data_IF_307187589714
#
_entry.id   IF_307187589714
#
_cell.length_a   1.000
_cell.length_b   1.000
_cell.length_c   1.000
_cell.angle_alpha   90.00
_cell.angle_beta   90.00
_cell.angle_gamma   90.00
#
_symmetry.space_group_name_H-M   'P 1'
#
loop_
_entity.id
_entity.type
_entity.pdbx_description
1 polymer ?
#
# COMPACT_ATOMS: atom_id res chain seq x y z
N UNK A 1 6.56 20.10 21.86
CA UNK A 1 5.97 20.10 20.35
C UNK A 1 5.39 18.47 20.59
N UNK A 2 3.88 18.93 21.22
CA UNK A 2 3.33 17.44 21.19
C UNK A 2 2.23 17.93 20.28
N UNK A 3 2.37 17.20 18.89
CA UNK A 3 0.61 17.09 18.50
C UNK A 3 1.10 16.22 16.89
N UNK A 4 -0.18 15.30 16.57
CA UNK A 4 -0.26 14.44 15.84
C UNK A 4 -0.04 13.03 16.08
N UNK A 5 -1.36 12.42 16.72
CA UNK A 5 -1.44 10.96 16.92
C UNK A 5 -3.62 10.99 16.97
N UNK A 6 -3.87 11.09 15.63
CA UNK A 6 -4.93 11.29 15.24
C UNK A 6 -4.65 9.73 14.31
N UNK A 7 -5.86 8.58 14.89
CA UNK A 7 -5.98 7.44 14.06
C UNK A 7 -7.08 7.80 13.30
N UNK A 8 -7.09 7.75 11.65
CA UNK A 8 -7.55 7.99 10.65
C UNK A 8 -8.10 6.63 10.50
N UNK A 9 -8.87 5.84 11.57
CA UNK A 9 -10.26 4.66 11.14
C UNK A 9 -10.98 5.39 10.72
N UNK A 10 -11.72 5.45 10.12
CA UNK A 10 -12.34 6.34 8.91
C UNK A 10 -12.68 5.03 8.01
N UNK A 11 -13.74 4.25 8.09
CA UNK A 11 -15.22 3.04 7.74
C UNK A 11 -15.07 4.62 6.97
N UNK A 12 -14.97 4.26 5.54
CA UNK A 12 -15.74 5.12 4.16
C UNK A 12 -16.60 4.45 3.80
N UNK A 13 -17.46 4.75 4.92
CA UNK A 13 -19.49 4.77 4.19
C UNK A 13 -19.24 5.49 3.05
N UNK A 14 -19.48 5.03 2.36
CA UNK A 14 -19.47 6.01 0.93
C UNK A 14 -20.89 6.50 1.15
N UNK A 15 -20.77 8.00 1.36
CA UNK A 15 -21.97 8.99 1.64
C UNK A 15 -22.60 9.28 -0.06
N UNK A 16 -24.11 8.19 0.36
CA UNK A 16 -24.86 8.02 -0.84
C UNK A 16 -24.60 9.78 -2.33
N UNK A 17 -24.63 10.83 -1.79
CA UNK A 17 -24.51 11.65 -2.57
C UNK A 17 -22.91 11.47 -3.61
N UNK A 18 -22.36 10.78 -3.78
CA UNK A 18 -21.21 10.57 -4.24
C UNK A 18 -21.72 9.83 -5.85
N UNK A 19 -22.95 9.18 -6.14
CA UNK A 19 -23.70 8.81 -7.11
C UNK A 19 -23.64 10.70 -8.15
N UNK A 20 -23.78 11.49 -7.42
CA UNK A 20 -24.47 12.75 -8.76
C UNK A 20 -23.33 12.71 -9.56
N UNK A 21 -21.50 12.56 -9.04
CA UNK A 21 -20.47 13.30 -9.62
C UNK A 21 -20.06 12.68 -10.73
N UNK A 22 -20.66 11.62 -10.81
CA UNK A 22 -19.66 10.41 -12.26
C UNK A 22 -20.12 10.19 -12.73
N UNK A 23 -21.52 10.07 -13.36
CA UNK A 23 -22.60 9.71 -14.54
C UNK A 23 -22.59 11.09 -15.63
N UNK A 24 -22.23 12.26 -15.74
CA UNK A 24 -22.36 13.08 -16.70
C UNK A 24 -21.94 12.83 -17.88
N UNK A 25 -20.53 12.40 -17.63
CA UNK A 25 -19.85 11.67 -19.51
C UNK A 25 -19.96 10.33 -19.56
N UNK A 26 -20.09 9.73 -18.65
CA UNK A 26 -20.96 8.29 -19.20
C UNK A 26 -22.56 8.33 -19.74
N UNK A 27 -23.13 9.13 -19.17
CA UNK A 27 -24.43 8.98 -19.71
C UNK A 27 -25.02 9.28 -21.00
N UNK A 28 -23.99 10.13 -21.53
CA UNK A 28 -24.14 10.51 -22.95
C UNK A 28 -23.62 9.47 -23.67
N UNK A 29 -23.03 8.70 -23.64
CA UNK A 29 -22.28 7.52 -24.05
C UNK A 29 -23.05 6.65 -23.98
N UNK A 30 -23.88 6.00 -22.78
CA UNK A 30 -24.47 4.92 -22.66
C UNK A 30 -26.18 5.59 -23.16
N UNK A 31 -26.85 6.89 -23.62
CA UNK A 31 -27.88 7.44 -24.44
C UNK A 31 -27.79 7.09 -25.54
N UNK A 32 -26.04 7.36 -25.91
CA UNK A 32 -25.98 7.29 -27.65
C UNK A 32 -25.98 5.63 -27.60
N UNK A 33 -25.56 4.70 -26.90
CA UNK A 33 -25.44 3.22 -27.81
C UNK A 33 -26.89 2.63 -27.41
N UNK A 34 -27.29 2.64 -26.23
CA UNK A 34 -28.66 2.50 -26.27
C UNK A 34 -29.78 2.74 -27.17
N UNK A 35 -29.81 4.26 -27.61
CA UNK A 35 -29.97 4.39 -28.80
C UNK A 35 -30.13 4.06 -30.17
N UNK A 36 -28.91 3.89 -30.03
CA UNK A 36 -27.95 3.19 -31.87
C UNK A 36 -29.20 1.73 -31.29
N UNK A 37 -28.74 0.86 -30.38
CA UNK A 37 -29.13 -0.41 -30.48
C UNK A 37 -30.64 -0.01 -30.48
N UNK A 38 -31.74 0.54 -29.95
CA UNK A 38 -32.86 0.73 -30.69
C UNK A 38 -33.31 1.08 -31.59
N UNK A 39 -32.49 2.06 -32.33
CA UNK A 39 -32.86 2.11 -33.86
C UNK A 39 -32.52 0.90 -34.47
N UNK A 40 -31.54 0.02 -34.79
CA UNK A 40 -31.07 -1.36 -35.25
C UNK A 40 -32.26 -2.13 -35.37
N UNK A 41 -32.84 -2.22 -33.53
CA UNK A 41 -33.92 -2.76 -33.32
C UNK A 41 -35.24 -2.82 -34.32
N UNK A 42 -35.71 -1.44 -34.43
CA UNK A 42 -36.46 -0.76 -35.03
C UNK A 42 -36.57 -1.24 -36.79
N UNK A 43 -35.28 -0.82 -36.71
CA UNK A 43 -34.99 -1.21 -38.17
C UNK A 43 -35.26 -2.50 -38.77
N UNK A 44 -34.89 -3.47 -37.90
CA UNK A 44 -35.10 -5.20 -37.79
C UNK A 44 -36.80 -5.31 -37.80
N UNK A 45 -37.27 -4.76 -37.18
CA UNK A 45 -38.65 -5.38 -36.91
C UNK A 45 -39.24 -4.70 -38.06
N UNK A 46 -39.45 -3.47 -38.37
CA UNK A 46 -39.88 -2.69 -39.76
C UNK A 46 -39.38 -3.63 -41.09
N UNK A 47 -38.08 -4.11 -41.43
CA UNK A 47 -37.87 -5.05 -42.13
C UNK A 47 -38.68 -6.31 -41.86
N UNK A 48 -38.43 -7.03 -40.91
CA UNK A 48 -39.26 -8.18 -40.94
C UNK A 48 -40.78 -7.82 -41.70
N UNK A 49 -41.41 -7.14 -40.78
CA UNK A 49 -42.71 -6.21 -41.72
C UNK A 49 -43.10 -6.15 -42.93
N UNK A 50 -42.36 -5.40 -43.14
CA UNK A 50 -42.31 -5.55 -45.09
C UNK A 50 -41.89 -6.10 -45.25
N UNK A 51 -41.32 -7.21 -45.32
CA UNK A 51 -40.87 -8.70 -46.31
C UNK A 51 -41.96 -9.72 -46.40
N UNK A 52 -43.00 -9.00 -45.29
CA UNK A 52 -44.10 -10.17 -45.47
C UNK A 52 -45.34 -9.67 -46.31
N UNK A 53 -45.93 -10.67 -47.55
CA UNK A 53 -46.85 -10.47 -48.65
C UNK A 53 -47.75 -9.78 -47.83
N UNK A 54 -48.51 -9.01 -47.60
CA UNK A 54 -49.78 -9.01 -47.12
C UNK A 54 -50.65 -8.15 -48.46
N UNK A 55 -51.53 -8.56 -48.90
CA UNK A 55 -52.41 -8.38 -49.22
C UNK A 55 -53.75 -7.74 -48.68
N UNK A 56 -54.04 -6.54 -48.00
CA UNK A 56 -55.19 -5.27 -47.76
C UNK A 56 -55.90 -4.90 -48.01
N UNK A 57 -57.17 -4.69 -48.25
CA UNK A 57 -58.17 -4.28 -48.72
C UNK A 57 -59.01 -3.12 -48.28
N UNK A 58 -58.78 -3.21 -47.17
CA UNK A 58 -60.17 -2.48 -46.26
C UNK A 58 -59.51 -1.77 -45.42
N UNK A 59 -58.26 -1.36 -45.15
CA UNK A 59 -57.47 -0.53 -44.23
C UNK A 59 -57.48 1.08 -44.49
N UNK A 60 -57.93 1.99 -43.79
CA UNK A 60 -58.22 2.82 -44.34
C UNK A 60 -56.70 3.79 -44.12
N UNK A 61 -55.96 3.67 -43.01
CA UNK A 61 -54.56 4.07 -42.54
C UNK A 61 -53.39 3.82 -43.87
N UNK A 62 -53.86 2.48 -44.65
CA UNK A 62 -52.85 2.36 -46.09
C UNK A 62 -53.43 2.83 -47.01
N UNK A 63 -54.75 4.14 -47.22
CA UNK A 63 -55.07 4.47 -48.69
C UNK A 63 -55.26 3.15 -50.02
N UNK A 64 -56.43 2.46 -49.14
CA UNK A 64 -56.53 1.06 -49.49
C UNK A 64 -57.45 1.53 -51.01
N UNK A 65 -57.27 1.19 -51.92
CA UNK A 65 -57.84 0.43 -53.27
C UNK A 65 -58.95 -1.22 -53.36
N UNK A 66 -59.88 -1.15 -53.22
CA UNK A 66 -60.86 -2.20 -53.45
C UNK A 66 -60.16 -3.18 -54.80
N UNK A 67 -60.08 -2.32 -55.98
CA UNK A 67 -60.17 -2.87 -57.30
C UNK A 67 -58.49 -3.03 -57.36
N UNK A 68 -57.47 -3.18 -56.78
CA UNK A 68 -56.33 -2.98 -57.63
C UNK A 68 -55.46 -4.02 -55.98
N UNK A 69 -55.63 -3.59 -54.84
CA UNK A 69 -54.74 -4.15 -54.40
C UNK A 69 -55.11 -5.39 -53.13
N UNK A 70 -55.79 -6.08 -54.70
CA UNK A 70 -55.55 -7.38 -54.22
C UNK A 70 -54.44 -8.17 -55.05
N UNK A 71 -53.83 -7.73 -55.97
CA UNK A 71 -52.30 -7.37 -56.83
C UNK A 71 -51.46 -7.34 -56.75
N UNK A 72 -51.30 -6.45 -55.33
CA UNK A 72 -49.97 -6.38 -55.34
C UNK A 72 -49.78 -6.12 -53.69
N UNK A 73 -48.54 -6.71 -52.92
CA UNK A 73 -48.57 -6.47 -51.80
C UNK A 73 -48.54 -4.59 -50.97
N UNK A 74 -48.86 -4.93 -49.88
CA UNK A 74 -48.93 -3.94 -49.01
C UNK A 74 -48.23 -3.73 -48.09
N UNK A 75 -47.25 -2.34 -48.01
CA UNK A 75 -46.62 -1.82 -46.47
C UNK A 75 -47.69 -1.99 -45.62
N UNK A 76 -47.83 -2.71 -44.19
CA UNK A 76 -48.48 -2.88 -43.59
C UNK A 76 -47.79 -2.03 -41.65
N UNK A 77 -46.39 -1.72 -41.74
CA UNK A 77 -45.56 -0.82 -41.32
C UNK A 77 -46.07 0.79 -40.54
N UNK A 78 -46.83 0.80 -40.77
CA UNK A 78 -47.14 2.40 -40.87
C UNK A 78 -48.55 2.13 -39.72
N UNK A 79 -49.30 0.93 -39.85
CA UNK A 79 -50.01 1.01 -38.93
C UNK A 79 -49.78 0.42 -37.65
N UNK A 80 -48.43 -0.34 -37.01
CA UNK A 80 -47.66 -1.25 -36.19
C UNK A 80 -46.81 0.35 -35.38
N UNK A 81 -46.12 0.95 -36.19
CA UNK A 81 -45.28 1.86 -36.14
C UNK A 81 -45.58 2.46 -34.94
N UNK A 82 -46.67 3.41 -34.18
CA UNK A 82 -47.01 3.91 -33.25
C UNK A 82 -46.62 3.08 -32.03
N UNK A 83 -47.47 2.08 -31.82
CA UNK A 83 -47.13 0.98 -31.21
C UNK A 83 -45.54 0.41 -30.84
N UNK A 84 -45.04 0.30 -32.17
CA UNK A 84 -44.11 0.07 -32.11
C UNK A 84 -42.43 0.79 -31.46
N UNK A 85 -42.88 2.32 -31.65
CA UNK A 85 -42.29 3.37 -31.22
C UNK A 85 -42.61 3.24 -29.54
N UNK A 86 -43.45 3.16 -29.39
CA UNK A 86 -44.34 3.23 -27.68
C UNK A 86 -43.49 2.19 -27.07
N UNK A 87 -43.47 1.09 -27.24
CA UNK A 87 -42.61 -0.36 -26.71
C UNK A 87 -41.26 -0.25 -26.71
N UNK A 88 -40.82 0.06 -27.81
CA UNK A 88 -39.36 0.99 -27.85
C UNK A 88 -38.91 1.84 -27.23
N UNK A 89 -39.67 2.57 -27.28
CA UNK A 89 -39.47 3.87 -26.19
C UNK A 89 -39.71 3.63 -24.28
N UNK A 90 -40.74 2.89 -23.98
CA UNK A 90 -40.34 1.52 -22.90
C UNK A 90 -39.42 0.99 -22.78
N UNK A 91 -39.26 0.23 -23.76
CA UNK A 91 -37.62 -0.59 -23.46
C UNK A 91 -36.52 0.14 -23.51
N UNK A 92 -36.40 1.18 -23.99
CA UNK A 92 -35.00 2.19 -23.95
C UNK A 92 -34.81 2.67 -22.48
N UNK A 93 -35.87 3.46 -22.18
CA UNK A 93 -36.22 3.85 -20.66
C UNK A 93 -35.50 2.82 -19.52
N UNK A 94 -36.33 1.48 -19.61
CA UNK A 94 -35.91 0.50 -18.83
C UNK A 94 -34.76 0.12 -18.49
N UNK A 95 -33.80 0.00 -19.98
CA UNK A 95 -32.69 -0.36 -20.47
C UNK A 95 -31.69 0.63 -19.80
N UNK A 96 -32.06 1.61 -20.29
CA UNK A 96 -31.32 3.20 -19.62
C UNK A 96 -30.74 3.18 -18.12
N UNK A 97 -32.02 2.78 -17.49
CA UNK A 97 -31.85 2.48 -15.78
C UNK A 97 -31.02 1.65 -15.43
N UNK A 98 -31.42 0.41 -16.18
CA UNK A 98 -30.63 -1.02 -15.22
C UNK A 98 -29.26 -0.77 -15.78
N UNK A 99 -29.25 -0.26 -17.01
CA UNK A 99 -27.52 -0.31 -17.13
C UNK A 99 -26.89 0.66 -16.45
N UNK A 100 -27.35 1.74 -16.31
CA UNK A 100 -26.62 3.12 -15.88
C UNK A 100 -26.56 2.77 -14.25
N UNK A 101 -27.44 1.66 -13.39
CA UNK A 101 -27.47 1.46 -12.42
C UNK A 101 -26.51 0.31 -12.34
N UNK A 102 -26.00 -0.64 -13.23
CA UNK A 102 -25.18 -1.75 -13.44
C UNK A 102 -23.93 -0.86 -13.14
N UNK A 103 -23.35 0.13 -14.28
CA UNK A 103 -22.67 0.58 -14.39
C UNK A 103 -21.81 1.23 -13.33
N UNK A 104 -22.88 2.07 -12.73
CA UNK A 104 -23.11 2.99 -11.21
C UNK A 104 -22.33 2.01 -10.23
N UNK A 105 -23.05 0.24 -9.85
CA UNK A 105 -22.32 -0.64 -9.10
C UNK A 105 -21.13 -0.77 -9.33
N UNK A 106 -20.65 -1.12 -10.28
CA UNK A 106 -19.46 -1.75 -11.18
C UNK A 106 -18.42 -0.74 -11.09
N UNK A 107 -18.51 0.55 -11.08
CA UNK A 107 -17.51 1.50 -10.45
C UNK A 107 -17.37 1.78 -9.71
N UNK A 108 -18.53 1.91 -8.58
CA UNK A 108 -18.83 1.74 -7.27
C UNK A 108 -17.35 0.91 -6.29
N UNK A 109 -17.77 -0.68 -7.07
CA UNK A 109 -16.53 -1.72 -6.41
C UNK A 109 -15.36 -1.51 -6.91
N UNK A 110 -15.30 -0.83 -8.29
CA UNK A 110 -13.54 -0.72 -8.80
C UNK A 110 -13.13 -0.14 -7.74
N UNK A 111 -13.69 1.41 -7.68
CA UNK A 111 -13.29 2.59 -6.94
C UNK A 111 -12.94 2.18 -5.36
N UNK A 112 -13.93 1.14 -4.79
CA UNK A 112 -13.39 0.75 -3.55
C UNK A 112 -12.35 0.01 -3.31
N UNK A 113 -12.24 -0.69 -4.31
CA UNK A 113 -10.90 -2.00 -4.33
C UNK A 113 -9.16 -1.10 -4.74
N UNK A 114 -9.80 0.11 -5.96
CA UNK A 114 -8.71 0.96 -5.89
C UNK A 114 -8.08 1.97 -4.26
N UNK A 115 -8.91 2.14 -4.11
CA UNK A 115 -8.94 3.36 -2.89
C UNK A 115 -8.64 2.18 -1.39
N UNK A 116 -9.38 0.73 -1.40
CA UNK A 116 -8.46 0.13 -0.51
C UNK A 116 -6.80 0.26 -1.14
N UNK A 117 -6.27 -0.52 -1.92
CA UNK A 117 -5.02 -0.76 -2.63
C UNK A 117 -4.28 -0.17 -2.20
N UNK A 118 -4.50 1.64 -2.10
CA UNK A 118 -3.83 2.77 -2.23
C UNK A 118 -3.62 2.62 -1.04
N UNK A 119 -4.05 2.45 0.30
CA UNK A 119 -4.75 2.50 1.13
C UNK A 119 -3.09 1.45 1.85
N UNK A 120 -3.11 0.53 1.46
CA UNK A 120 -2.58 -1.00 2.04
C UNK A 120 -0.88 -0.03 1.27
N UNK A 121 -0.92 0.29 0.00
CA UNK A 121 0.39 0.83 -0.24
C UNK A 121 0.87 1.94 0.24
N UNK A 122 0.26 3.16 1.19
CA UNK A 122 0.68 3.91 1.53
C UNK A 122 1.25 3.41 3.06
N UNK A 123 0.37 2.43 3.54
CA UNK A 123 0.86 2.10 4.79
C UNK A 123 1.89 0.96 4.68
N UNK A 124 2.37 0.39 3.64
CA UNK A 124 3.23 0.03 3.36
C UNK A 124 4.68 0.29 3.52
N UNK A 125 4.63 1.99 2.52
CA UNK A 125 5.42 2.63 2.52
C UNK A 125 5.60 3.39 3.56
N UNK A 126 4.85 4.07 4.54
CA UNK A 126 5.28 4.02 5.94
C UNK A 126 6.14 3.26 6.91
N UNK A 127 5.46 2.08 6.49
CA UNK A 127 6.22 1.20 7.39
C UNK A 127 7.81 0.90 7.18
N UNK A 128 8.01 0.68 5.52
CA UNK A 128 9.55 0.95 5.04
C UNK A 128 10.04 1.95 5.04
N UNK A 129 9.64 3.63 5.30
CA UNK A 129 10.33 4.31 5.66
C UNK A 129 10.74 4.21 6.84
N UNK A 130 9.85 3.61 8.28
CA UNK A 130 10.29 4.00 9.36
C UNK A 130 11.27 2.90 9.76
N UNK A 131 11.35 1.54 8.65
CA UNK A 131 12.31 0.80 9.22
C UNK A 131 13.74 0.88 8.39
N UNK A 132 13.41 1.70 7.48
CA UNK A 132 14.78 2.52 6.75
C UNK A 132 15.48 3.84 8.23
N UNK A 133 14.12 4.49 8.50
CA UNK A 133 15.11 5.28 9.14
C UNK A 133 15.91 4.42 11.09
N UNK A 134 15.10 3.54 11.23
CA UNK A 134 15.30 2.96 12.02
C UNK A 134 17.14 2.18 12.02
N UNK A 135 17.15 1.84 10.81
CA UNK A 135 18.45 0.97 10.22
C UNK A 135 19.36 2.25 10.07
N UNK A 136 19.28 3.66 9.30
CA UNK A 136 19.79 4.35 9.36
C UNK A 136 20.87 4.89 10.63
N UNK A 137 19.76 5.21 11.49
CA UNK A 137 20.07 5.51 12.84
C UNK A 137 21.03 4.25 13.91
N UNK A 138 20.71 3.08 13.37
CA UNK A 138 21.73 2.26 13.47
C UNK A 138 23.07 1.75 13.03
N UNK A 139 23.26 2.28 12.32
CA UNK A 139 24.36 2.19 11.30
C UNK A 139 25.32 3.72 11.84
N UNK A 140 24.39 4.93 11.84
CA UNK A 140 24.86 6.08 12.58
C UNK A 140 26.11 5.76 13.93
N UNK A 141 24.75 4.83 14.71
CA UNK A 141 25.55 4.43 16.10
C UNK A 141 26.59 3.74 15.88
N UNK A 142 26.56 2.47 15.08
CA UNK A 142 27.86 1.48 14.83
C UNK A 142 29.02 2.26 14.33
N UNK A 143 28.20 3.25 13.50
CA UNK A 143 30.08 4.40 12.79
C UNK A 143 30.32 4.86 14.04
N UNK A 144 29.74 5.98 14.80
CA UNK A 144 30.59 5.88 16.10
C UNK A 144 31.38 5.17 17.17
N UNK A 145 30.75 3.68 17.30
CA UNK A 145 31.09 3.33 18.25
C UNK A 145 32.67 2.72 17.54
N UNK A 146 32.13 2.65 15.82
CA UNK A 146 33.99 2.46 15.65
C UNK A 146 34.72 3.31 15.68
N UNK A 147 34.47 4.80 15.51
CA UNK A 147 35.42 5.76 15.21
C UNK A 147 35.99 5.62 16.67
N UNK A 148 34.84 5.61 17.72
CA UNK A 148 35.57 5.73 19.22
C UNK A 148 36.64 4.55 19.85
N UNK A 149 36.48 2.77 19.09
CA UNK A 149 36.99 1.95 18.92
C UNK A 149 38.73 2.21 18.11
N UNK A 150 38.72 2.74 17.43
CA UNK A 150 39.75 3.08 16.30
C UNK A 150 40.65 4.20 17.13
N UNK A 151 40.09 5.20 17.55
CA UNK A 151 40.95 6.07 18.73
C UNK A 151 41.78 5.11 19.85
N UNK A 152 40.31 5.03 20.48
CA UNK A 152 41.25 3.76 21.83
C UNK A 152 42.25 2.90 21.21
N UNK A 153 42.13 2.19 19.97
CA UNK A 153 43.28 1.28 19.41
C UNK A 153 44.50 2.18 19.08
N UNK A 154 44.30 3.45 18.65
CA UNK A 154 45.52 4.27 17.94
C UNK A 154 46.01 4.84 19.67
N UNK A 155 45.50 5.07 21.11
CA UNK A 155 45.75 5.36 22.39
C UNK A 155 46.65 4.52 22.88
N UNK A 156 46.01 2.88 22.56
CA UNK A 156 46.89 1.52 23.14
C UNK A 156 48.11 1.64 21.86
N UNK A 157 48.32 1.97 20.87
CA UNK A 157 49.47 2.03 20.11
C UNK A 157 50.82 2.69 20.60
N UNK A 158 50.08 4.05 20.49
CA UNK A 158 50.59 5.03 21.25
C UNK A 158 51.61 4.63 22.30
N UNK A 159 50.50 4.22 23.38
CA UNK A 159 51.18 3.41 24.68
C UNK A 159 52.12 2.80 24.73
N UNK A 160 51.73 1.58 23.86
CA UNK A 160 52.66 0.35 23.63
C UNK A 160 53.99 0.95 22.82
N UNK A 161 54.25 2.20 21.94
CA UNK A 161 55.00 2.37 21.04
C UNK A 161 56.19 2.96 22.88
N UNK A 162 55.58 3.90 23.07
CA UNK A 162 56.55 4.61 24.58
C UNK A 162 56.78 4.01 25.72
N UNK A 163 56.02 2.35 26.03
CA UNK A 163 56.79 1.73 26.88
C UNK A 163 57.90 0.68 26.32
N UNK A 164 57.62 0.75 25.11
CA UNK A 164 58.84 -0.20 24.40
C UNK A 164 60.21 0.72 24.31
N UNK A 165 59.89 2.34 23.79
CA UNK A 165 60.84 2.86 23.78
C UNK A 165 61.71 3.40 25.19
N UNK A 166 60.51 3.48 26.30
CA UNK A 166 61.21 3.32 27.70
C UNK A 166 61.89 1.97 27.95
N UNK A 167 61.42 1.13 27.98
CA UNK A 167 61.21 -0.12 28.29
C UNK A 167 63.30 -0.48 27.31
N UNK A 168 63.38 0.51 26.16
CA UNK A 168 64.32 -0.08 25.32
C UNK A 168 65.92 0.98 25.94
N UNK A 169 65.44 1.88 26.24
CA UNK A 169 65.90 2.96 27.23
C UNK A 169 66.69 2.53 28.57
N UNK A 170 65.73 1.93 29.24
CA UNK A 170 66.06 1.58 30.36
C UNK A 170 67.43 -0.06 30.15
N UNK A 171 67.23 -0.47 29.11
CA UNK A 171 67.65 -1.76 28.96
C UNK A 171 69.52 -0.71 28.33
N UNK A 172 69.12 -0.07 27.89
CA UNK A 172 70.53 0.22 27.53
C UNK A 172 71.38 1.42 28.55
N UNK A 173 70.26 2.09 29.68
CA UNK A 173 71.24 2.46 30.87
C UNK A 173 71.46 1.44 31.60
N UNK A 174 70.75 0.34 32.12
CA UNK A 174 71.44 -0.96 32.62
C UNK A 174 72.91 -1.59 32.08
N UNK A 175 72.39 -1.90 31.13
CA UNK A 175 73.90 -2.11 30.07
C UNK A 175 75.28 -1.43 30.36
N UNK A 176 74.99 -0.24 30.42
CA UNK A 176 75.84 1.14 30.37
C UNK A 176 76.17 1.31 32.24
N UNK A 177 75.38 1.20 33.28
CA UNK A 177 75.89 1.94 34.53
C UNK A 177 75.94 0.65 35.04
N UNK A 178 75.41 -0.55 34.93
CA UNK A 178 75.90 -2.17 35.76
C UNK A 178 74.45 -1.93 36.77
N UNK A 179 75.12 -1.92 37.99
CA UNK A 179 74.51 -2.80 39.13
C UNK A 179 74.03 -0.90 39.88
N UNK A 180 74.41 0.11 39.60
CA UNK A 180 74.23 1.15 39.63
C UNK A 180 72.80 2.01 39.35
N UNK A 181 72.36 1.19 38.03
CA UNK A 181 71.00 1.45 37.49
C UNK A 181 69.95 0.98 38.18
N UNK A 182 69.09 2.31 38.71
CA UNK A 182 67.77 1.97 39.66
C UNK A 182 66.79 2.64 38.31
N UNK A 183 65.55 1.79 37.86
CA UNK A 183 64.86 1.97 36.56
C UNK A 183 64.08 2.96 37.98
N UNK A 184 63.66 3.58 37.45
CA UNK A 184 62.42 4.63 37.72
C UNK A 184 61.29 4.34 37.83
N UNK A 185 60.35 3.87 38.54
CA UNK A 185 59.08 3.20 38.92
C UNK A 185 57.76 3.56 37.43
N UNK A 186 58.01 3.37 36.29
CA UNK A 186 57.43 3.10 35.35
C UNK A 186 56.38 2.97 35.29
N UNK A 187 55.87 2.40 36.36
CA UNK A 187 54.01 2.07 36.86
C UNK A 187 54.28 3.14 37.68
N UNK A 188 53.47 3.88 37.84
CA UNK A 188 52.46 5.01 38.36
C UNK A 188 51.54 3.66 39.13
N UNK A 189 51.71 4.06 40.10
CA UNK A 189 50.74 3.26 40.78
C UNK A 189 49.18 3.38 39.96
N UNK A 190 48.47 2.22 40.05
CA UNK A 190 46.82 2.67 39.39
C UNK A 190 46.83 3.81 40.61
N UNK A 191 46.29 4.46 39.67
CA UNK A 191 45.59 5.43 40.76
C UNK A 191 43.97 5.09 41.25
N UNK A 192 44.41 4.85 42.78
CA UNK A 192 43.30 4.35 43.60
C UNK A 192 42.18 6.16 43.13
N UNK A 193 41.96 5.78 42.34
CA UNK A 193 40.27 6.09 42.29
C UNK A 193 39.46 5.37 42.94
N UNK A 194 39.98 4.69 43.60
CA UNK A 194 38.98 4.74 45.13
C UNK A 194 37.85 5.79 45.21
N UNK A 195 37.10 5.71 44.30
CA UNK A 195 35.70 6.61 44.29
C UNK A 195 35.06 5.68 44.37
N UNK A 196 34.43 5.56 45.32
CA UNK A 196 33.82 4.18 46.48
C UNK A 196 32.40 4.22 45.36
N UNK A 197 32.33 2.75 45.14
CA UNK A 197 31.02 1.87 44.80
C UNK A 197 30.25 2.52 45.94
N UNK A 198 29.93 3.16 45.87
CA UNK A 198 28.56 4.04 46.67
C UNK A 198 27.20 3.42 45.94
N UNK A 199 26.78 2.87 46.01
CA UNK A 199 25.13 2.08 45.31
C UNK A 199 24.26 3.67 45.00
N UNK A 200 24.61 4.50 44.53
CA UNK A 200 23.57 5.00 43.87
C UNK A 200 23.34 4.58 42.57
N UNK A 201 22.06 3.54 42.30
CA UNK A 201 21.52 3.76 41.09
C UNK A 201 21.14 4.48 40.58
N UNK A 202 21.70 5.46 39.38
CA UNK A 202 20.59 6.61 39.07
C UNK A 202 19.42 6.34 38.50
N UNK A 203 18.82 7.57 38.63
CA UNK A 203 17.16 6.99 38.50
C UNK A 203 16.96 6.36 36.90
N UNK A 204 17.54 6.48 35.77
CA UNK A 204 17.60 5.89 34.86
C UNK A 204 17.73 4.31 34.62
N UNK A 205 18.92 3.67 35.34
CA UNK A 205 19.25 2.80 35.90
C UNK A 205 18.29 1.28 36.42
N UNK A 206 17.28 2.28 37.45
CA UNK A 206 16.46 1.44 38.25
C UNK A 206 14.81 1.99 36.92
N UNK A 207 15.07 2.56 36.11
CA UNK A 207 13.90 2.61 35.05
C UNK A 207 13.87 1.31 34.61
N UNK A 208 15.30 1.49 33.71
CA UNK A 208 15.05 -0.13 32.82
C UNK A 208 15.16 -1.13 33.82
N UNK A 209 16.00 -1.37 34.61
CA UNK A 209 15.51 -2.29 35.71
C UNK A 209 13.97 -2.64 35.85
N UNK A 210 13.45 -1.79 36.08
CA UNK A 210 11.74 -2.21 36.01
C UNK A 210 11.23 -2.39 34.85
N UNK A 211 11.45 -1.79 33.62
CA UNK A 211 11.06 -2.05 32.35
C UNK A 211 11.42 -3.47 32.34
N UNK A 212 12.84 -4.21 32.65
CA UNK A 212 12.94 -5.06 31.96
C UNK A 212 12.16 -6.23 33.28
N UNK A 213 11.81 -5.91 34.14
CA UNK A 213 11.21 -7.06 35.06
C UNK A 213 9.45 -7.13 34.74
N UNK A 214 9.28 -5.96 34.08
CA UNK A 214 7.92 -5.79 34.19
C UNK A 214 7.56 -6.79 32.73
N UNK A 215 8.37 -6.96 31.61
CA UNK A 215 8.24 -7.70 30.48
C UNK A 215 8.72 -9.35 30.64
N UNK A 216 9.29 -9.53 32.14
CA UNK A 216 9.46 -10.55 32.73
C UNK A 216 8.13 -11.08 32.93
N UNK A 217 7.27 -10.08 33.95
CA UNK A 217 6.20 -10.43 34.46
C UNK A 217 5.20 -11.03 33.80
N UNK A 218 5.08 -9.86 32.87
CA UNK A 218 3.95 -10.24 31.63
C UNK A 218 3.90 -11.36 30.66
N UNK A 219 4.75 -12.55 30.62
CA UNK A 219 4.64 -13.97 30.37
C UNK A 219 5.22 -13.69 28.75
N UNK A 220 6.35 -14.93 28.50
CA UNK A 220 6.68 -14.82 27.02
C UNK A 220 5.59 -15.16 26.01
N UNK A 221 5.82 -14.86 24.91
CA UNK A 221 5.22 -15.39 24.21
C UNK A 221 6.40 -16.42 22.94
N UNK A 222 6.01 -17.38 23.45
CA UNK A 222 6.74 -18.16 22.87
C UNK A 222 6.95 -17.99 21.15
N UNK A 223 8.01 -18.10 20.61
CA UNK A 223 8.46 -17.74 19.02
C UNK A 223 9.87 -18.81 19.05
N UNK A 224 10.13 -19.99 19.65
CA UNK A 224 11.02 -20.53 18.82
C UNK A 224 10.78 -21.92 19.08
N UNK A 225 9.52 -22.28 18.85
CA UNK A 225 9.02 -23.49 18.80
C UNK A 225 8.58 -24.12 17.37
N UNK A 226 9.31 -23.62 16.30
CA UNK A 226 8.97 -24.41 15.10
C UNK A 226 10.64 -25.15 14.85
N UNK A 227 10.42 -26.27 14.75
CA UNK A 227 11.91 -27.20 13.96
C UNK A 227 11.73 -26.91 12.47
N UNK A 228 12.29 -26.40 11.38
CA UNK A 228 12.67 -26.13 10.16
C UNK A 228 13.22 -27.30 9.73
N UNK A 229 12.25 -28.58 9.30
CA UNK A 229 12.85 -29.76 8.47
C UNK A 229 13.44 -29.11 7.12
N UNK A 230 15.01 -28.38 6.86
CA UNK A 230 15.07 -28.45 5.39
C UNK A 230 15.30 -30.09 4.93
N UNK A 231 14.76 -29.90 3.39
CA UNK A 231 14.83 -31.52 2.66
C UNK A 231 15.80 -30.79 1.61
N UNK A 232 17.32 -31.06 1.88
CA UNK A 232 18.45 -31.22 0.49
C UNK A 232 18.12 -31.98 -0.47
N UNK A 233 17.61 -31.68 -1.87
CA UNK A 233 17.91 -32.77 -2.83
C UNK A 233 18.98 -32.22 -3.46
N UNK A 234 19.95 -33.42 -3.13
CA UNK A 234 21.12 -33.57 -4.18
C UNK A 234 21.11 -33.06 -5.86
N UNK A 235 21.78 -32.45 -6.10
CA UNK A 235 22.25 -32.50 -8.06
C UNK A 235 23.00 -33.59 -8.03
#
# INVERSE_FOLDING_TARGET
>A
MSELGASYGGRLEMEPGTRKAVLPPFQAQIDKSVGDAMEEVLGGVIGCLTQRPLFVILEPALYCNAATDHTTPKDISPLYRPDIVSLLGEVSKELRHEVVSAVASEVGTRTADLTQALAQCRQCCQTTESELSTALASIRRMETSLAVRDTELANCRERYYTDTSTLKEQLFQRARLGEHFKPDALFGKPEASAQEASGEEGPGVLELKREILEYKKVGGCDFLSAPMYYRVTPS
#
